data_IF_916947531983
#
_entry.id   IF_916947531983
#
_cell.length_a   1.000
_cell.length_b   1.000
_cell.length_c   1.000
_cell.angle_alpha   90.00
_cell.angle_beta   90.00
_cell.angle_gamma   90.00
#
_symmetry.space_group_name_H-M   'P 1'
#
loop_
_entity.id
_entity.type
_entity.pdbx_description
1 polymer ?
#
# COMPACT_ATOMS: atom_id res chain seq x y z
N UNK A 1 39.72 -44.51 78.66
CA UNK A 1 38.47 -44.57 78.02
C UNK A 1 38.54 -45.71 76.98
N UNK A 2 37.73 -46.74 76.81
CA UNK A 2 36.40 -46.70 75.92
C UNK A 2 35.94 -46.42 74.92
N UNK A 3 35.56 -46.87 73.84
CA UNK A 3 35.13 -48.07 74.01
C UNK A 3 35.67 -48.49 72.96
N UNK A 4 35.30 -49.75 71.80
CA UNK A 4 35.21 -50.24 70.60
C UNK A 4 34.22 -50.19 70.08
N UNK A 5 34.03 -50.28 68.65
CA UNK A 5 32.58 -50.19 68.19
C UNK A 5 32.53 -51.56 67.28
N UNK A 6 31.66 -52.01 67.64
CA UNK A 6 31.63 -53.47 66.46
C UNK A 6 30.89 -53.26 65.26
N UNK A 7 30.59 -53.88 64.33
CA UNK A 7 30.48 -53.77 62.86
C UNK A 7 28.86 -53.30 62.48
N UNK A 8 28.32 -52.35 62.08
CA UNK A 8 27.13 -52.19 61.36
C UNK A 8 26.78 -53.83 60.23
N UNK A 9 25.74 -54.57 60.60
CA UNK A 9 25.03 -55.39 59.68
C UNK A 9 24.43 -54.44 58.25
N UNK A 10 24.46 -55.56 57.21
CA UNK A 10 24.15 -54.80 56.25
C UNK A 10 22.65 -55.26 56.23
N UNK A 11 21.71 -54.66 56.02
CA UNK A 11 20.16 -55.67 55.36
C UNK A 11 20.38 -55.11 54.54
N UNK A 12 19.44 -56.31 54.16
CA UNK A 12 18.81 -56.59 52.54
C UNK A 12 17.58 -56.50 52.35
N UNK A 13 17.47 -55.50 51.17
CA UNK A 13 16.04 -54.88 50.32
C UNK A 13 15.07 -55.78 50.65
N UNK A 14 13.67 -55.42 50.62
CA UNK A 14 12.87 -56.06 50.78
C UNK A 14 12.10 -55.90 49.50
N UNK A 15 12.08 -57.01 48.55
CA UNK A 15 11.32 -56.61 46.96
C UNK A 15 9.95 -56.17 47.41
N UNK A 16 9.37 -55.83 46.64
CA UNK A 16 8.31 -54.76 46.90
C UNK A 16 7.13 -55.19 45.66
N UNK A 17 6.17 -56.61 45.58
CA UNK A 17 5.70 -57.22 44.18
C UNK A 17 4.36 -55.99 43.94
N UNK A 18 4.62 -55.83 42.80
CA UNK A 18 3.72 -54.38 42.18
C UNK A 18 1.94 -55.45 42.13
N UNK A 19 1.48 -54.47 42.40
CA UNK A 19 0.18 -54.70 41.94
C UNK A 19 -0.37 -53.19 41.39
N UNK A 20 -1.13 -53.85 39.93
CA UNK A 20 -1.45 -52.71 39.21
C UNK A 20 -2.43 -52.37 39.72
N UNK A 21 -2.81 -51.22 39.66
CA UNK A 21 -3.86 -50.15 40.03
C UNK A 21 -4.97 -49.79 39.47
N UNK A 22 -4.62 -49.75 37.91
CA UNK A 22 -4.85 -49.24 37.03
C UNK A 22 -5.78 -50.42 35.73
N UNK A 23 -7.13 -50.45 36.78
CA UNK A 23 -8.45 -51.33 36.22
C UNK A 23 -9.33 -50.22 36.29
N UNK A 24 -10.16 -50.07 35.42
CA UNK A 24 -11.25 -48.78 35.75
C UNK A 24 -12.46 -50.13 36.00
N UNK A 25 -13.22 -49.37 37.25
CA UNK A 25 -13.84 -49.50 38.10
C UNK A 25 -15.06 -48.76 37.48
N UNK A 26 -16.18 -48.91 36.40
CA UNK A 26 -17.09 -47.73 36.07
C UNK A 26 -18.31 -47.83 37.32
N UNK A 27 -18.25 -46.98 38.14
CA UNK A 27 -18.96 -47.30 39.52
C UNK A 27 -19.85 -46.30 38.80
N UNK A 28 -21.26 -46.76 38.45
CA UNK A 28 -22.24 -46.54 38.01
C UNK A 28 -23.46 -46.11 39.39
N UNK A 29 -22.50 -45.23 40.21
CA UNK A 29 -23.01 -44.68 41.89
C UNK A 29 -25.06 -44.21 41.40
N UNK A 30 -26.16 -45.35 41.38
CA UNK A 30 -27.39 -44.25 41.57
C UNK A 30 -27.44 -43.27 42.70
N UNK A 31 -28.10 -42.74 42.17
CA UNK A 31 -28.75 -41.39 43.69
C UNK A 31 -29.69 -41.61 44.38
N UNK A 32 -29.55 -42.16 45.52
CA UNK A 32 -29.71 -42.51 46.64
C UNK A 32 -30.46 -41.18 47.40
N UNK A 33 -31.72 -40.82 46.89
CA UNK A 33 -31.80 -39.46 47.43
C UNK A 33 -33.29 -39.98 48.93
N UNK A 34 -32.54 -40.83 49.86
CA UNK A 34 -32.95 -41.36 51.34
C UNK A 34 -32.64 -40.34 52.26
N UNK A 35 -33.65 -39.92 53.11
CA UNK A 35 -33.45 -39.33 54.15
C UNK A 35 -32.53 -39.70 55.20
N UNK A 36 -31.25 -38.23 55.56
CA UNK A 36 -30.09 -38.49 56.33
C UNK A 36 -30.32 -38.49 57.56
N UNK A 37 -31.30 -38.09 58.21
CA UNK A 37 -31.75 -38.08 59.65
C UNK A 37 -31.08 -39.42 60.39
N UNK A 38 -30.68 -40.36 60.32
CA UNK A 38 -31.02 -42.05 60.69
C UNK A 38 -29.41 -42.73 60.39
N UNK A 39 -28.22 -41.98 59.66
CA UNK A 39 -27.11 -42.31 58.99
C UNK A 39 -26.29 -42.57 60.34
N UNK A 40 -25.60 -43.84 60.31
CA UNK A 40 -24.18 -43.54 60.71
C UNK A 40 -23.20 -42.29 61.34
N UNK A 41 -22.89 -41.92 62.27
CA UNK A 41 -21.62 -40.63 62.27
C UNK A 41 -20.27 -40.72 61.62
N UNK A 42 -20.43 -42.70 60.80
CA UNK A 42 -19.41 -42.96 59.89
C UNK A 42 -19.75 -42.33 58.68
N UNK A 43 -20.97 -42.80 58.34
CA UNK A 43 -21.53 -42.94 57.11
C UNK A 43 -22.19 -41.81 56.51
N UNK A 44 -22.16 -40.62 57.24
CA UNK A 44 -22.21 -39.12 56.97
C UNK A 44 -20.80 -38.41 56.34
N UNK A 45 -19.51 -38.86 57.16
CA UNK A 45 -18.18 -39.02 57.43
C UNK A 45 -17.76 -39.70 55.55
N UNK A 46 -18.17 -40.92 55.05
CA UNK A 46 -18.39 -41.53 54.16
C UNK A 46 -19.08 -40.33 52.88
N UNK A 47 -20.37 -39.96 53.19
CA UNK A 47 -21.16 -38.96 52.47
C UNK A 47 -19.98 -38.09 51.83
N UNK A 48 -20.09 -37.27 52.99
CA UNK A 48 -18.68 -36.26 53.06
C UNK A 48 -17.54 -36.03 52.49
N UNK A 49 -17.09 -37.21 52.20
CA UNK A 49 -15.85 -37.33 51.88
C UNK A 49 -16.05 -37.61 50.38
N UNK A 50 -17.37 -38.15 49.71
CA UNK A 50 -17.40 -38.66 48.22
C UNK A 50 -17.82 -37.62 47.48
N UNK A 51 -19.03 -37.12 48.09
CA UNK A 51 -19.23 -35.22 48.17
C UNK A 51 -17.61 -34.39 47.39
N UNK A 52 -16.92 -34.45 48.17
CA UNK A 52 -16.03 -33.50 48.56
C UNK A 52 -14.95 -34.17 46.91
N UNK A 53 -14.82 -35.03 47.11
CA UNK A 53 -14.04 -36.28 45.77
C UNK A 53 -15.16 -36.00 44.37
N UNK A 54 -16.23 -36.05 44.72
CA UNK A 54 -17.09 -35.45 43.01
C UNK A 54 -16.49 -33.86 42.89
N UNK A 55 -17.10 -32.94 43.99
CA UNK A 55 -16.59 -31.75 43.84
C UNK A 55 -14.85 -31.26 43.40
N UNK A 56 -13.94 -32.53 43.77
CA UNK A 56 -12.82 -31.95 43.57
C UNK A 56 -12.32 -33.16 41.81
N UNK A 57 -12.83 -33.87 41.55
CA UNK A 57 -12.72 -34.08 40.19
C UNK A 57 -13.22 -33.39 39.26
N UNK A 58 -14.71 -32.95 39.63
CA UNK A 58 -15.34 -31.59 38.92
C UNK A 58 -14.55 -30.34 38.41
N UNK A 59 -13.54 -30.13 40.00
CA UNK A 59 -12.94 -29.07 39.59
C UNK A 59 -11.54 -29.15 39.15
N UNK A 60 -11.28 -29.81 39.35
CA UNK A 60 -10.08 -30.76 38.20
C UNK A 60 -10.23 -30.66 37.03
N UNK A 61 -11.24 -31.48 36.17
CA UNK A 61 -11.35 -31.28 34.84
C UNK A 61 -12.00 -29.96 34.31
N UNK A 62 -11.90 -28.68 35.26
CA UNK A 62 -12.20 -26.89 35.08
C UNK A 62 -10.88 -26.54 34.83
N UNK A 63 -10.06 -27.60 34.83
CA UNK A 63 -8.68 -26.91 34.22
C UNK A 63 -8.38 -26.55 33.05
N UNK A 64 -7.76 -25.34 32.19
CA UNK A 64 -7.08 -25.41 31.24
C UNK A 64 -5.92 -25.65 30.67
N UNK A 65 -6.21 -26.35 29.64
CA UNK A 65 -5.28 -27.49 29.15
C UNK A 65 -3.52 -26.43 29.41
N UNK A 66 -3.16 -27.40 29.75
CA UNK A 66 -1.48 -26.84 29.87
C UNK A 66 -0.49 -26.39 28.57
N UNK A 67 -1.24 -26.87 27.44
CA UNK A 67 -0.37 -26.47 26.17
C UNK A 67 -0.94 -25.17 26.04
N UNK A 68 -2.18 -24.66 26.11
CA UNK A 68 -2.95 -23.38 25.47
C UNK A 68 -2.58 -21.97 26.22
N UNK A 69 -1.40 -21.89 25.71
CA UNK A 69 -0.50 -20.30 25.70
C UNK A 69 -1.28 -19.29 25.01
N UNK A 70 -1.28 -18.04 26.09
CA UNK A 70 -2.19 -17.11 25.70
C UNK A 70 -1.62 -16.27 24.63
N UNK A 71 -2.38 -16.36 23.60
CA UNK A 71 -1.91 -15.81 22.26
C UNK A 71 -0.50 -14.24 22.45
N UNK A 72 -1.45 -13.46 23.48
CA UNK A 72 -0.73 -11.67 23.63
C UNK A 72 0.87 -12.10 24.77
N UNK A 73 0.65 -13.26 25.53
CA UNK A 73 1.44 -13.83 26.04
C UNK A 73 3.20 -14.16 25.23
N UNK A 74 2.53 -15.18 24.30
CA UNK A 74 3.07 -15.68 23.02
C UNK A 74 4.37 -14.59 22.39
N UNK A 75 2.74 -13.58 21.85
CA UNK A 75 3.64 -12.25 21.30
C UNK A 75 4.60 -11.64 22.16
N UNK A 76 3.96 -10.89 23.33
CA UNK A 76 5.31 -10.11 24.54
C UNK A 76 6.36 -11.11 24.43
N UNK A 77 6.48 -12.38 24.82
CA UNK A 77 7.75 -13.18 24.47
C UNK A 77 8.80 -13.58 23.58
N UNK A 78 7.91 -13.24 22.64
CA UNK A 78 8.24 -13.41 20.71
C UNK A 78 9.16 -11.47 20.66
N UNK A 79 8.52 -10.47 21.30
CA UNK A 79 8.68 -9.52 20.95
C UNK A 79 9.91 -9.06 22.08
N UNK A 80 9.90 -9.63 23.12
CA UNK A 80 10.91 -9.47 23.98
C UNK A 80 12.13 -10.50 23.29
N UNK A 81 11.82 -11.60 23.35
CA UNK A 81 12.94 -12.43 22.63
C UNK A 81 14.07 -11.68 21.52
N UNK A 82 13.11 -10.79 20.31
CA UNK A 82 13.58 -10.18 19.62
C UNK A 82 14.34 -8.94 20.09
N UNK A 83 13.94 -8.18 20.94
CA UNK A 83 14.17 -7.14 21.40
C UNK A 83 14.88 -6.78 22.86
N UNK A 84 15.68 -8.06 22.90
CA UNK A 84 16.41 -8.21 24.08
C UNK A 84 18.03 -8.72 23.71
N UNK A 85 18.78 -7.03 23.37
CA UNK A 85 19.95 -7.33 23.23
C UNK A 85 21.22 -6.13 23.26
N UNK A 86 22.13 -6.12 22.76
CA UNK A 86 23.22 -4.88 22.59
C UNK A 86 22.37 -4.05 21.92
N UNK A 87 21.85 -2.92 21.80
CA UNK A 87 21.23 -2.09 21.31
C UNK A 87 22.30 -0.73 21.60
N UNK A 88 23.96 -0.99 20.65
CA UNK A 88 24.30 -0.10 20.19
C UNK A 88 23.65 1.16 19.75
N UNK A 89 24.45 2.54 19.95
CA UNK A 89 23.49 3.51 20.12
C UNK A 89 23.97 3.99 18.59
N UNK A 90 22.93 4.56 17.90
CA UNK A 90 23.19 5.11 16.61
C UNK A 90 24.43 5.83 16.34
N UNK A 91 25.11 6.30 17.35
CA UNK A 91 26.51 7.29 17.44
C UNK A 91 27.79 6.25 17.49
N UNK A 92 28.05 4.92 18.02
CA UNK A 92 28.61 4.18 18.34
C UNK A 92 29.06 3.62 16.83
N UNK A 93 30.66 3.91 16.58
CA UNK A 93 31.58 3.49 15.52
C UNK A 93 30.96 1.92 15.04
N UNK A 94 30.43 0.97 15.95
CA UNK A 94 30.43 -0.48 15.24
C UNK A 94 28.76 -0.83 15.35
N UNK A 95 28.35 0.70 15.14
CA UNK A 95 27.03 0.35 14.65
C UNK A 95 26.55 -0.34 13.52
N UNK A 96 25.66 -1.27 13.19
CA UNK A 96 25.29 -2.06 11.96
C UNK A 96 24.00 -1.80 11.60
N UNK A 97 23.32 -1.21 10.99
CA UNK A 97 21.74 -1.52 10.95
C UNK A 97 21.52 -2.95 10.06
N UNK A 98 20.27 -3.85 10.81
CA UNK A 98 19.90 -4.96 10.12
C UNK A 98 19.36 -4.43 9.08
N UNK A 99 19.46 -5.98 7.99
CA UNK A 99 19.33 -5.38 6.67
C UNK A 99 17.63 -5.75 6.29
N UNK A 100 16.67 -6.03 7.08
CA UNK A 100 15.56 -5.99 7.76
C UNK A 100 15.14 -4.20 7.31
N UNK A 101 15.63 -3.87 8.30
CA UNK A 101 15.43 -2.56 9.14
C UNK A 101 16.34 -1.04 8.34
N UNK A 102 17.37 -1.62 7.04
CA UNK A 102 17.81 -0.84 6.41
C UNK A 102 16.90 -0.56 5.28
N UNK A 103 16.85 1.13 5.21
CA UNK A 103 16.10 2.37 4.83
C UNK A 103 16.71 2.70 3.38
N UNK A 104 16.61 1.80 2.35
CA UNK A 104 17.24 1.92 0.89
C UNK A 104 15.86 2.78 -0.11
N UNK A 105 16.76 3.99 -0.35
CA UNK A 105 16.24 5.02 -1.80
C UNK A 105 15.34 3.96 -2.08
N UNK A 106 15.34 2.32 -3.00
CA UNK A 106 14.31 1.67 -3.53
C UNK A 106 13.26 1.45 -2.70
N UNK A 107 13.22 0.89 -1.39
CA UNK A 107 12.60 0.70 -0.28
C UNK A 107 11.95 1.57 -0.32
N UNK A 108 11.82 3.07 -0.05
CA UNK A 108 11.43 4.35 0.03
C UNK A 108 10.29 4.47 -0.93
N UNK A 109 11.32 4.78 -2.42
CA UNK A 109 10.66 4.82 -3.79
C UNK A 109 8.93 4.14 -3.42
N UNK A 110 9.68 2.69 -3.88
CA UNK A 110 7.91 2.10 -3.74
C UNK A 110 7.24 2.15 -2.74
N UNK A 111 7.79 2.61 -1.07
CA UNK A 111 6.27 2.96 0.09
C UNK A 111 5.72 4.31 -0.75
N UNK A 112 6.40 5.27 -1.26
CA UNK A 112 5.81 6.29 -1.97
C UNK A 112 4.78 6.14 -3.06
N UNK A 113 5.58 5.16 -4.19
CA UNK A 113 4.34 4.92 -4.78
C UNK A 113 3.27 4.01 -4.31
N UNK A 114 3.01 3.39 -3.28
CA UNK A 114 2.22 2.61 -2.71
C UNK A 114 1.31 3.54 -2.42
N UNK A 115 1.81 4.94 -1.65
CA UNK A 115 0.47 5.50 -1.32
C UNK A 115 -0.13 6.72 -2.28
N UNK A 116 0.55 6.65 -3.21
CA UNK A 116 0.11 7.66 -4.38
C UNK A 116 -0.83 6.69 -5.26
N UNK A 117 -1.29 5.48 -5.31
CA UNK A 117 -1.44 4.31 -5.77
C UNK A 117 -3.22 4.19 -4.63
N UNK A 118 -2.57 4.56 -3.67
CA UNK A 118 -3.47 4.24 -2.06
C UNK A 118 -4.66 5.52 -2.16
N UNK A 119 -3.93 7.15 -2.49
CA UNK A 119 -4.42 8.28 -2.46
C UNK A 119 -5.31 8.04 -3.66
N UNK A 120 -5.11 7.72 -5.24
CA UNK A 120 -5.29 7.96 -6.34
C UNK A 120 -6.67 6.67 -6.26
N UNK A 121 -6.98 5.54 -5.59
CA UNK A 121 -7.81 4.63 -5.45
C UNK A 121 -8.64 4.96 -4.21
N UNK A 122 -8.60 6.35 -3.18
CA UNK A 122 -9.30 6.91 -2.37
C UNK A 122 -10.32 7.69 -3.34
N UNK A 123 -9.69 8.12 -4.12
CA UNK A 123 -10.61 9.64 -4.64
C UNK A 123 -11.35 8.83 -6.07
N UNK A 124 -11.02 8.06 -6.88
CA UNK A 124 -11.78 6.83 -7.47
C UNK A 124 -13.03 5.92 -6.56
N UNK A 125 -12.77 5.40 -5.56
CA UNK A 125 -13.83 5.31 -5.15
C UNK A 125 -14.74 6.36 -4.41
N UNK A 126 -14.31 7.43 -3.93
CA UNK A 126 -15.07 8.81 -3.36
C UNK A 126 -15.90 8.71 -4.37
N UNK A 127 -15.62 9.28 -6.45
CA UNK A 127 -16.19 9.56 -7.20
C UNK A 127 -17.28 8.58 -7.46
N UNK A 128 -16.66 7.42 -7.28
CA UNK A 128 -18.16 6.24 -8.02
C UNK A 128 -19.24 6.46 -6.41
N UNK A 129 -18.58 6.14 -5.56
CA UNK A 129 -20.00 7.15 -4.44
C UNK A 129 -20.56 8.36 -4.59
N UNK A 130 -20.30 9.26 -5.15
CA UNK A 130 -20.33 10.50 -5.12
C UNK A 130 -21.60 10.77 -6.75
N UNK A 131 -21.14 9.77 -7.69
CA UNK A 131 -22.07 9.48 -8.69
C UNK A 131 -23.16 8.31 -8.27
N UNK A 132 -23.10 7.63 -7.69
CA UNK A 132 -24.51 6.78 -7.39
C UNK A 132 -25.24 7.76 -6.14
N UNK A 133 -25.15 8.25 -5.43
CA UNK A 133 -25.89 9.28 -4.58
C UNK A 133 -26.34 10.59 -5.75
N UNK A 134 -25.71 11.04 -6.26
CA UNK A 134 -26.08 12.06 -7.41
C UNK A 134 -27.52 11.09 -8.33
N UNK A 135 -26.99 9.69 -8.52
CA UNK A 135 -28.00 9.55 -9.39
C UNK A 135 -29.13 8.92 -8.63
N UNK A 136 -29.00 8.75 -7.35
CA UNK A 136 -30.20 8.75 -6.20
C UNK A 136 -31.05 9.10 -6.35
N UNK A 137 -30.28 10.64 -5.95
CA UNK A 137 -30.84 12.51 -5.94
C UNK A 137 -31.71 12.64 -7.26
N UNK A 138 -31.90 12.10 -8.60
CA UNK A 138 -32.02 11.77 -9.93
C UNK A 138 -33.27 11.15 -9.52
N UNK A 139 -33.36 10.15 -9.29
CA UNK A 139 -34.63 9.53 -8.79
C UNK A 139 -35.51 9.48 -7.56
N UNK A 140 -34.58 9.71 -6.48
CA UNK A 140 -35.92 11.14 -5.67
C UNK A 140 -36.58 12.17 -6.11
N UNK A 141 -35.81 13.16 -7.14
CA UNK A 141 -36.39 14.33 -7.67
C UNK A 141 -37.15 13.83 -8.79
N UNK A 142 -37.61 12.69 -9.82
CA UNK A 142 -38.23 12.38 -10.69
C UNK A 142 -39.90 11.75 -10.01
N UNK A 143 -39.35 10.66 -8.37
CA UNK A 143 -40.31 10.20 -7.68
C UNK A 143 -41.83 11.56 -7.42
N UNK A 144 -40.53 12.64 -6.87
CA UNK A 144 -41.10 13.46 -5.78
C UNK A 144 -42.15 14.23 -6.94
N UNK A 145 -41.62 14.50 -8.06
CA UNK A 145 -41.78 15.36 -9.24
C UNK A 145 -43.16 14.44 -9.82
N UNK A 146 -43.26 13.62 -10.09
CA UNK A 146 -43.90 12.58 -10.67
C UNK A 146 -45.44 13.12 -9.57
N UNK A 147 -45.08 12.36 -8.20
CA UNK A 147 -45.96 12.52 -7.09
C UNK A 147 -46.64 14.18 -6.95
N UNK A 148 -46.04 15.30 -7.01
CA UNK A 148 -46.70 16.59 -7.43
C UNK A 148 -47.40 16.76 -8.13
N UNK A 149 -46.80 16.00 -9.57
CA UNK A 149 -47.82 15.87 -10.67
C UNK A 149 -49.58 15.30 -10.22
N UNK A 150 -49.55 14.03 -9.50
CA UNK A 150 -50.53 13.23 -9.42
C UNK A 150 -51.34 14.31 -8.25
N UNK A 151 -50.50 14.75 -6.88
CA UNK A 151 -51.18 15.42 -5.94
C UNK A 151 -52.40 16.62 -7.07
N UNK A 152 -51.34 17.42 -7.86
CA UNK A 152 -51.99 18.54 -8.97
C UNK A 152 -53.67 17.89 -9.20
N UNK A 153 -53.57 16.52 -10.20
CA UNK A 153 -54.85 15.85 -10.53
C UNK A 153 -55.72 15.67 -9.66
N UNK A 154 -55.05 15.35 -8.67
CA UNK A 154 -56.28 14.81 -7.17
C UNK A 154 -56.90 16.37 -7.23
N UNK A 155 -56.17 17.45 -6.42
CA UNK A 155 -56.45 18.68 -6.44
C UNK A 155 -57.34 19.29 -7.44
N UNK A 156 -57.40 19.20 -8.20
CA UNK A 156 -58.28 19.36 -9.50
C UNK A 156 -59.62 18.66 -9.81
N UNK A 157 -59.45 17.65 -10.03
CA UNK A 157 -60.56 16.67 -9.50
C UNK A 157 -61.36 16.75 -8.30
N UNK A 158 -60.74 17.39 -7.32
CA UNK A 158 -61.77 17.47 -6.15
C UNK A 158 -62.19 19.14 -5.94
N UNK A 159 -61.45 20.09 -7.01
CA UNK A 159 -61.57 21.58 -7.63
C UNK A 159 -61.04 22.68 -6.10
N UNK A 160 -60.28 21.64 -5.08
CA UNK A 160 -59.97 22.50 -4.11
C UNK A 160 -58.39 23.29 -4.29
N UNK A 161 -58.36 23.53 -5.67
CA UNK A 161 -56.57 24.37 -6.14
C UNK A 161 -56.84 25.59 -5.69
N UNK A 162 -58.11 26.18 -5.37
CA UNK A 162 -58.05 27.55 -4.97
C UNK A 162 -57.76 27.89 -3.37
N UNK A 163 -57.75 26.81 -2.55
CA UNK A 163 -57.75 26.59 -1.33
C UNK A 163 -55.94 27.32 -0.60
N UNK A 164 -55.98 28.46 0.14
CA UNK A 164 -54.78 28.87 0.13
C UNK A 164 -53.82 27.76 0.60
N UNK A 165 -54.47 26.71 1.75
CA UNK A 165 -53.66 25.93 1.98
C UNK A 165 -53.30 24.98 0.72
N UNK A 166 -53.65 24.37 0.00
CA UNK A 166 -53.82 23.74 -1.53
C UNK A 166 -52.26 24.39 -2.06
N UNK A 167 -52.75 25.44 -2.17
CA UNK A 167 -51.69 26.67 -3.30
C UNK A 167 -50.38 26.57 -2.81
N UNK A 168 -50.16 26.80 -1.24
CA UNK A 168 -49.05 27.05 -0.62
C UNK A 168 -48.38 24.78 -0.14
N UNK A 169 -49.07 24.34 -0.21
CA UNK A 169 -48.81 22.95 -0.19
C UNK A 169 -47.75 22.74 -1.85
N UNK A 170 -48.26 23.25 -2.69
CA UNK A 170 -47.92 22.88 -3.76
C UNK A 170 -46.74 23.67 -4.38
N UNK A 171 -46.47 24.79 -4.58
CA UNK A 171 -45.68 25.66 -4.55
C UNK A 171 -44.56 25.24 -3.58
N UNK A 172 -44.70 24.55 -2.18
CA UNK A 172 -43.76 24.26 -1.43
C UNK A 172 -43.10 22.44 -1.89
N UNK A 173 -44.47 21.82 -2.45
CA UNK A 173 -43.46 20.44 -3.30
C UNK A 173 -43.00 20.71 -4.49
N UNK A 174 -43.26 21.52 -5.68
CA UNK A 174 -42.32 22.08 -6.81
C UNK A 174 -40.89 22.62 -6.48
N UNK A 175 -41.21 23.82 -5.59
CA UNK A 175 -40.38 24.58 -5.53
C UNK A 175 -38.61 24.13 -5.01
N UNK A 176 -38.90 23.26 -4.59
CA UNK A 176 -37.87 22.81 -3.51
C UNK A 176 -36.98 21.36 -4.52
N UNK A 177 -37.91 21.02 -5.35
CA UNK A 177 -37.25 19.41 -6.19
C UNK A 177 -37.28 19.79 -7.69
N UNK A 178 -36.69 20.82 -7.99
CA UNK A 178 -36.24 21.16 -9.60
C UNK A 178 -35.03 20.09 -9.66
N UNK A 179 -35.73 19.59 -11.10
CA UNK A 179 -34.49 18.74 -11.79
C UNK A 179 -33.27 19.74 -12.53
N UNK A 180 -32.58 19.97 -11.60
CA UNK A 180 -31.41 19.91 -12.31
C UNK A 180 -30.77 19.86 -13.83
N UNK A 181 -30.51 20.05 -14.87
CA UNK A 181 -30.30 20.24 -16.13
C UNK A 181 -29.07 19.13 -16.22
N UNK A 182 -29.40 17.97 -17.10
CA UNK A 182 -27.51 17.48 -16.68
C UNK A 182 -26.11 18.02 -17.50
N UNK A 183 -26.55 19.23 -18.11
CA UNK A 183 -25.34 20.00 -18.61
C UNK A 183 -24.66 20.67 -17.49
N UNK A 184 -25.25 21.15 -16.37
CA UNK A 184 -24.83 22.14 -15.26
C UNK A 184 -24.58 21.17 -14.55
N UNK A 185 -24.76 20.33 -14.17
CA UNK A 185 -24.19 19.15 -13.11
C UNK A 185 -23.07 18.53 -13.77
N UNK A 186 -22.47 18.03 -15.19
CA UNK A 186 -21.74 18.14 -15.84
C UNK A 186 -21.10 18.57 -16.53
N UNK A 187 -20.40 19.46 -16.42
CA UNK A 187 -19.13 19.98 -16.93
C UNK A 187 -17.73 18.86 -17.18
N UNK A 188 -18.08 17.94 -16.95
CA UNK A 188 -17.29 16.77 -16.88
C UNK A 188 -16.97 15.82 -18.10
N UNK A 189 -17.72 16.07 -19.31
CA UNK A 189 -18.05 15.38 -20.58
C UNK A 189 -16.90 16.53 -21.49
N UNK A 190 -17.12 17.34 -21.32
CA UNK A 190 -15.81 18.32 -22.03
C UNK A 190 -14.59 19.10 -21.15
N UNK A 191 -14.43 17.70 -20.28
CA UNK A 191 -12.65 17.67 -19.31
C UNK A 191 -12.12 16.48 -20.36
N UNK A 192 -12.92 16.07 -20.47
CA UNK A 192 -11.95 15.17 -21.67
C UNK A 192 -11.70 15.40 -23.32
N UNK A 193 -12.77 16.12 -23.80
CA UNK A 193 -12.45 16.97 -24.86
C UNK A 193 -11.63 17.92 -25.22
N UNK A 194 -10.43 17.56 -25.47
CA UNK A 194 -9.33 18.69 -25.82
C UNK A 194 -9.74 19.04 -27.38
N UNK A 195 -10.57 20.49 -27.15
CA UNK A 195 -10.51 21.44 -28.55
C UNK A 195 -9.48 21.77 -29.24
N UNK A 196 -9.36 22.12 -30.27
CA UNK A 196 -8.27 22.45 -31.28
C UNK A 196 -8.36 24.39 -30.72
N UNK A 197 -8.97 24.81 -30.23
CA UNK A 197 -8.85 26.25 -29.44
C UNK A 197 -7.89 25.62 -28.17
N UNK A 198 -7.95 25.07 -27.40
CA UNK A 198 -7.26 25.10 -26.12
C UNK A 198 -5.69 23.93 -26.51
N UNK A 199 -5.89 23.59 -27.49
CA UNK A 199 -4.61 23.23 -28.54
C UNK A 199 -3.62 24.21 -28.96
N UNK A 200 -4.35 25.43 -29.30
CA UNK A 200 -3.24 26.68 -29.92
C UNK A 200 -3.58 27.16 -28.42
N UNK A 201 -4.18 27.56 -27.95
CA UNK A 201 -3.86 28.17 -26.64
C UNK A 201 -2.85 27.51 -25.84
N UNK A 202 -2.47 26.66 -26.00
CA UNK A 202 -1.52 25.97 -25.31
C UNK A 202 -0.33 25.47 -25.53
N UNK A 203 -0.36 25.49 -27.25
CA UNK A 203 0.88 25.60 -28.09
C UNK A 203 1.29 27.35 -27.90
N UNK A 204 0.65 28.13 -27.93
CA UNK A 204 0.87 29.56 -27.80
C UNK A 204 1.72 30.08 -26.55
N UNK A 205 1.06 29.28 -25.47
CA UNK A 205 1.81 29.58 -23.90
C UNK A 205 3.08 28.52 -24.13
N UNK A 206 3.19 27.84 -24.66
CA UNK A 206 4.35 26.69 -24.43
C UNK A 206 5.75 27.81 -25.38
N UNK A 207 5.14 28.53 -26.58
CA UNK A 207 5.86 29.02 -27.26
C UNK A 207 6.40 30.35 -26.93
N UNK A 208 5.64 31.07 -25.75
CA UNK A 208 5.80 32.18 -25.13
C UNK A 208 7.28 31.89 -24.16
N UNK A 209 6.87 30.62 -23.25
CA UNK A 209 7.12 30.28 -22.52
C UNK A 209 8.95 29.86 -22.76
N UNK A 210 9.01 29.44 -23.89
CA UNK A 210 9.94 28.60 -24.61
C UNK A 210 11.15 30.44 -24.77
N UNK A 211 10.09 31.21 -25.47
CA UNK A 211 10.95 32.22 -25.81
C UNK A 211 11.45 33.10 -24.75
N UNK A 212 10.59 33.23 -23.58
CA UNK A 212 11.30 33.76 -22.30
C UNK A 212 12.20 33.20 -21.77
N UNK A 213 12.24 32.13 -21.73
CA UNK A 213 13.23 30.99 -21.23
C UNK A 213 14.88 31.37 -22.43
N UNK A 214 14.17 31.67 -23.57
CA UNK A 214 15.46 32.13 -24.34
C UNK A 214 15.97 33.48 -24.42
N UNK A 215 15.13 34.03 -23.84
CA UNK A 215 15.60 35.91 -23.34
C UNK A 215 16.01 35.95 -22.23
N UNK A 216 16.04 34.89 -21.00
CA UNK A 216 16.62 34.81 -19.82
C UNK A 216 17.98 34.54 -20.53
N UNK A 217 18.11 33.18 -21.19
CA UNK A 217 19.60 32.79 -21.43
C UNK A 217 20.47 34.03 -22.47
N UNK A 218 19.88 34.49 -23.19
CA UNK A 218 20.32 35.84 -24.00
C UNK A 218 21.12 36.94 -22.68
N UNK A 219 19.90 37.27 -21.85
CA UNK A 219 20.45 38.23 -21.21
C UNK A 219 22.01 37.95 -20.00
N UNK A 220 21.68 36.47 -19.97
CA UNK A 220 22.65 36.03 -18.81
C UNK A 220 24.33 35.73 -19.93
N UNK A 221 24.04 35.62 -20.96
CA UNK A 221 24.93 35.29 -22.21
C UNK A 221 25.70 36.94 -22.38
N UNK A 222 24.78 37.73 -22.55
CA UNK A 222 25.53 39.33 -23.05
C UNK A 222 26.08 39.95 -21.61
N UNK A 223 25.09 39.57 -20.22
CA UNK A 223 26.08 39.39 -19.22
C UNK A 223 27.43 39.29 -19.35
N UNK A 224 27.40 37.66 -19.03
CA UNK A 224 28.72 36.90 -18.85
C UNK A 224 29.65 37.41 -20.62
N UNK A 225 29.38 38.13 -21.09
CA UNK A 225 30.33 39.01 -22.07
C UNK A 225 30.23 40.15 -22.05
N UNK A 226 30.23 40.86 -21.07
CA UNK A 226 30.68 42.15 -20.25
C UNK A 226 31.16 41.92 -19.10
N UNK A 227 31.06 40.60 -18.66
CA UNK A 227 31.98 40.20 -17.35
C UNK A 227 33.28 40.11 -17.80
N UNK A 228 33.83 39.44 -19.31
CA UNK A 228 35.20 39.59 -20.09
C UNK A 228 35.50 40.52 -20.38
N UNK A 229 36.16 41.17 -18.64
CA UNK A 229 37.50 42.36 -19.30
C UNK A 229 38.22 41.82 -20.62
N UNK A 230 39.02 42.82 -21.95
CA UNK A 230 39.35 42.28 -22.31
C UNK A 230 40.97 42.31 -22.07
N UNK A 231 41.49 40.88 -21.92
CA UNK A 231 42.77 40.50 -22.10
C UNK A 231 43.30 41.13 -23.10
N UNK A 232 44.55 41.82 -22.79
CA UNK A 232 45.31 42.62 -23.70
C UNK A 232 46.38 41.55 -24.16
N UNK A 233 46.36 41.01 -25.52
CA UNK A 233 47.15 39.98 -26.17
C UNK A 233 48.77 40.08 -26.01
N UNK A 234 49.57 40.36 -25.42
CA UNK A 234 50.97 40.55 -25.55
C UNK A 234 51.34 39.38 -26.60
N UNK A 235 51.23 39.72 -28.25
CA UNK A 235 52.06 38.79 -28.72
C UNK A 235 53.27 38.21 -29.09
N UNK A 236 53.64 37.38 -27.91
CA UNK A 236 55.01 36.68 -28.29
C UNK A 236 55.02 35.35 -29.19
N UNK A 237 55.98 35.82 -29.87
CA UNK A 237 56.46 34.99 -31.13
C UNK A 237 57.70 34.08 -30.72
N UNK A 238 56.75 32.49 -30.80
CA UNK A 238 58.14 31.09 -30.63
C UNK A 238 58.92 31.45 -31.67
N UNK A 239 60.11 31.41 -31.67
CA UNK A 239 61.10 31.32 -32.49
C UNK A 239 61.25 30.06 -32.89
N UNK A 240 61.28 29.24 -33.94
CA UNK A 240 61.28 28.23 -34.42
C UNK A 240 62.57 27.93 -35.13
N UNK A 241 63.28 26.44 -34.60
CA UNK A 241 64.41 26.47 -34.75
C UNK A 241 64.69 26.02 -36.33
N UNK A 242 66.51 26.35 -36.59
CA UNK A 242 66.41 26.24 -37.75
C UNK A 242 66.09 24.50 -38.90
N UNK A 243 65.68 24.66 -39.74
CA UNK A 243 65.17 23.34 -40.44
C UNK A 243 66.30 22.36 -41.28
N UNK A 244 67.00 21.58 -40.72
CA UNK A 244 68.11 20.26 -41.37
C UNK A 244 67.14 19.88 -42.85
N UNK A 245 67.90 19.64 -43.81
CA UNK A 245 67.91 18.89 -45.36
C UNK A 245 68.44 17.85 -45.04
N UNK A 246 67.40 16.65 -45.40
CA UNK A 246 68.31 15.45 -45.76
C UNK A 246 68.33 15.13 -46.88
N UNK A 247 69.63 14.61 -47.46
CA UNK A 247 69.59 14.03 -48.92
C UNK A 247 68.83 12.83 -49.51
N UNK A 248 68.23 13.29 -50.71
CA UNK A 248 67.82 12.12 -51.23
C UNK A 248 68.11 10.38 -51.92
N UNK A 249 67.50 9.55 -51.59
CA UNK A 249 67.60 7.67 -51.88
C UNK A 249 68.01 8.02 -53.17
N UNK A 250 68.63 6.77 -53.83
CA UNK A 250 68.72 6.49 -55.11
C UNK A 250 68.28 5.26 -55.22
N UNK A 251 67.93 4.53 -56.69
CA UNK A 251 66.63 4.03 -56.86
C UNK A 251 67.18 2.39 -57.08
N UNK A 252 66.21 1.87 -56.84
CA UNK A 252 66.10 0.07 -57.52
C UNK A 252 65.05 -0.80 -56.56
N UNK A 253 63.94 -0.95 -57.05
CA UNK A 253 63.34 -1.69 -58.72
C UNK A 253 62.07 -2.24 -58.49
N UNK A 254 61.29 -1.94 -59.66
CA UNK A 254 60.16 -2.51 -59.95
C UNK A 254 60.14 -3.98 -60.53
N UNK A 255 58.59 -4.06 -60.39
CA UNK A 255 57.46 -3.99 -60.28
C UNK A 255 56.55 -4.69 -59.92
N UNK A 256 55.13 -4.95 -59.81
CA UNK A 256 53.84 -4.48 -59.96
C UNK A 256 52.84 -3.87 -59.09
N UNK A 257 51.25 -4.00 -59.29
CA UNK A 257 50.38 -4.91 -59.99
C UNK A 257 49.49 -5.27 -59.44
N UNK A 258 47.99 -4.37 -60.13
CA UNK A 258 46.38 -4.67 -59.50
C UNK A 258 46.11 -2.86 -58.96
N UNK A 259 45.19 -2.86 -59.04
CA UNK A 259 43.71 -2.79 -59.49
C UNK A 259 43.22 -3.15 -58.11
N UNK A 260 42.27 -2.25 -58.41
CA UNK A 260 41.33 -1.57 -59.11
C UNK A 260 39.37 -0.76 -58.72
N UNK A 261 38.77 -0.36 -59.13
CA UNK A 261 37.73 0.42 -58.69
C UNK A 261 37.52 1.66 -57.70
N UNK A 262 36.88 2.42 -57.62
CA UNK A 262 35.83 2.90 -58.57
C UNK A 262 34.43 3.23 -58.00
N UNK A 263 34.08 3.47 -56.32
CA UNK A 263 32.67 3.60 -56.36
C UNK A 263 32.76 5.00 -55.67
N UNK A 264 31.63 5.64 -56.08
CA UNK A 264 31.25 7.09 -55.37
C UNK A 264 29.52 6.97 -55.73
N UNK A 265 29.52 7.30 -54.73
CA UNK A 265 27.64 7.97 -54.43
C UNK A 265 27.78 8.98 -52.75
N UNK A 266 27.18 9.74 -52.87
CA UNK A 266 25.55 9.80 -53.60
C UNK A 266 24.79 11.17 -52.40
N UNK A 267 24.13 11.60 -52.91
CA UNK A 267 23.15 12.39 -52.23
C UNK A 267 21.94 12.17 -51.85
N UNK A 268 21.62 13.06 -50.57
CA UNK A 268 20.30 13.36 -50.11
C UNK A 268 19.29 12.67 -50.06
N UNK A 269 18.81 12.12 -48.38
CA UNK A 269 17.63 12.36 -48.22
C UNK A 269 17.36 12.57 -47.39
N UNK A 270 16.09 13.33 -47.13
CA UNK A 270 15.15 13.56 -45.79
C UNK A 270 14.48 12.77 -45.58
N UNK A 271 13.52 12.40 -44.51
CA UNK A 271 13.16 11.08 -43.92
C UNK A 271 12.17 11.65 -43.07
N UNK A 272 10.50 11.60 -43.43
CA UNK A 272 9.47 11.90 -43.16
C UNK A 272 8.80 10.81 -42.50
N UNK A 273 8.00 11.72 -41.38
CA UNK A 273 7.32 10.79 -40.46
C UNK A 273 6.26 9.86 -40.83
N UNK A 274 6.14 8.77 -40.59
CA UNK A 274 4.95 7.73 -40.98
C UNK A 274 4.15 7.51 -40.62
N UNK A 275 2.81 8.44 -41.50
CA UNK A 275 1.61 8.18 -41.01
C UNK A 275 1.14 6.66 -41.00
N UNK A 276 0.23 6.18 -39.80
CA UNK A 276 -0.54 5.06 -39.97
C UNK A 276 -1.96 4.96 -40.56
N UNK A 277 -2.22 4.35 -41.64
CA UNK A 277 -2.92 3.86 -41.95
C UNK A 277 -4.34 2.83 -41.02
N UNK A 278 -6.02 3.14 -41.38
CA UNK A 278 -6.53 1.94 -40.24
C UNK A 278 -6.95 0.82 -41.13
N UNK A 279 -7.47 0.15 -40.01
CA UNK A 279 -7.86 -1.28 -40.29
C UNK A 279 -9.48 -1.26 -41.06
N UNK A 280 -9.72 -2.37 -41.52
CA UNK A 280 -10.90 -2.77 -42.07
C UNK A 280 -11.99 -3.23 -41.00
N UNK A 281 -13.13 -2.60 -41.33
CA UNK A 281 -14.39 -3.11 -40.77
C UNK A 281 -15.04 -4.21 -41.16
N UNK A 282 -14.85 -5.77 -40.74
CA UNK A 282 -15.52 -6.35 -40.85
C UNK A 282 -17.03 -6.74 -41.08
N UNK A 283 -17.86 -7.55 -42.13
CA UNK A 283 -19.54 -7.40 -41.48
C UNK A 283 -19.85 -8.58 -40.77
#
# INVERSE_FOLDING_TARGET
SVKGSPKRAQAQPRTRVKVDKNAPVEEEESEDDGDDENKSKYELRRKHRKAREKEWKAFNATKPDPEEENPVDVAAIATAKATLGDFKLKSDPDFLVAEDQRVDYNRKKRQMLFHEEAVHAMKMKFNVKFFALRDVRADIVKTVVAGAKRVREITDELNDGDSPEAVEALAAIEGHFVATPLADEYPTEARGVVTDAQLNAFAKKKAAEAAAKLEISRKKAEEARRAIKPRSVVRVVPKLPPKTLRPPPSPSEVPEGGGGEGGGEGDENSGEPVAAQPEPVAA
#
